data_IF_033545408685
#
_entry.id   IF_033545408685
#
_cell.length_a   1.000
_cell.length_b   1.000
_cell.length_c   1.000
_cell.angle_alpha   90.00
_cell.angle_beta   90.00
_cell.angle_gamma   90.00
#
_symmetry.space_group_name_H-M   'P 1'
#
loop_
_entity.id
_entity.type
_entity.pdbx_description
1 polymer ?
#
# COMPACT_ATOMS: atom_id res chain seq x y z
N UNK A 1 20.65 -19.63 -2.23
CA UNK A 1 20.46 -18.25 -1.83
C UNK A 1 19.52 -17.95 -2.55
N UNK A 2 18.32 -16.60 -1.77
CA UNK A 2 17.34 -16.28 -2.98
C UNK A 2 17.83 -14.87 -3.38
N UNK A 3 18.61 -14.20 -2.41
CA UNK A 3 19.75 -12.80 -2.68
C UNK A 3 20.40 -12.91 -1.50
N UNK A 4 21.62 -12.57 -1.56
CA UNK A 4 22.75 -12.00 -0.66
C UNK A 4 21.75 -11.11 0.87
N UNK A 5 22.18 -11.91 2.24
CA UNK A 5 21.11 -11.39 2.62
C UNK A 5 21.43 -9.96 3.06
N UNK A 6 22.88 -9.27 2.97
CA UNK A 6 22.99 -8.11 3.36
C UNK A 6 21.60 -6.73 2.13
N UNK A 7 20.95 -7.40 0.41
CA UNK A 7 20.65 -6.62 0.04
C UNK A 7 19.33 -7.04 0.41
N UNK A 8 19.04 -7.45 1.61
CA UNK A 8 17.47 -7.36 2.60
C UNK A 8 17.78 -6.67 4.15
N UNK A 9 18.92 -7.03 4.74
CA UNK A 9 19.14 -6.85 5.76
C UNK A 9 19.16 -4.87 5.92
N UNK A 10 20.01 -4.25 5.05
CA UNK A 10 20.33 -3.02 5.28
C UNK A 10 19.39 -2.11 4.68
N UNK A 11 18.65 -2.41 4.00
CA UNK A 11 17.56 -1.68 3.33
C UNK A 11 16.18 -1.50 4.78
N UNK A 12 16.09 -3.04 5.36
CA UNK A 12 15.18 -3.22 6.29
C UNK A 12 15.74 -2.06 7.45
N UNK A 13 17.21 -2.24 7.55
CA UNK A 13 17.81 -1.90 8.80
C UNK A 13 17.23 -0.01 8.54
N UNK A 14 17.50 0.47 7.57
CA UNK A 14 17.72 1.82 7.14
C UNK A 14 16.21 2.04 6.97
N UNK A 15 15.06 1.27 6.40
CA UNK A 15 13.31 1.49 6.66
C UNK A 15 13.13 1.85 8.29
N UNK A 16 13.68 1.01 9.27
CA UNK A 16 13.33 1.11 11.05
C UNK A 16 13.64 2.39 11.38
N UNK A 17 15.08 2.91 11.11
CA UNK A 17 15.74 3.92 11.88
C UNK A 17 14.83 5.13 10.75
N UNK A 18 14.70 5.17 9.54
CA UNK A 18 13.74 5.62 8.81
C UNK A 18 12.25 6.52 10.21
N UNK A 19 11.52 5.22 10.37
CA UNK A 19 10.15 5.07 10.71
C UNK A 19 10.52 5.19 12.17
N UNK A 20 11.75 4.93 12.65
CA UNK A 20 11.88 5.87 14.32
C UNK A 20 11.88 7.30 14.43
N UNK A 21 11.89 8.04 13.38
CA UNK A 21 11.93 9.48 12.81
C UNK A 21 10.94 9.92 12.62
N UNK A 22 10.33 9.05 11.96
CA UNK A 22 9.17 9.68 11.04
C UNK A 22 7.68 9.13 11.49
N UNK A 23 7.97 8.25 12.22
CA UNK A 23 6.23 7.15 12.62
C UNK A 23 6.10 8.52 14.14
N UNK A 24 5.61 9.45 14.43
CA UNK A 24 5.91 10.56 15.48
C UNK A 24 4.31 11.20 15.53
N UNK A 25 3.63 11.52 15.75
CA UNK A 25 2.59 12.48 15.84
C UNK A 25 3.70 14.25 15.39
N UNK A 26 4.40 14.28 15.41
CA UNK A 26 5.15 15.48 14.27
C UNK A 26 6.44 14.63 13.75
N UNK A 27 6.30 14.63 12.35
CA UNK A 27 7.43 13.53 11.71
C UNK A 27 9.29 14.68 12.06
N UNK A 28 10.15 14.30 12.26
CA UNK A 28 11.12 14.83 12.38
C UNK A 28 12.47 14.47 10.64
N UNK A 29 11.72 13.49 10.18
CA UNK A 29 11.82 13.57 8.55
C UNK A 29 11.11 13.33 8.10
N UNK A 30 11.76 13.14 6.43
CA UNK A 30 10.66 12.80 5.46
C UNK A 30 11.82 12.03 4.64
N UNK A 31 10.72 10.87 4.17
CA UNK A 31 11.42 10.13 3.24
C UNK A 31 12.12 10.70 1.55
N UNK A 32 11.45 11.80 1.31
CA UNK A 32 11.26 12.65 0.11
C UNK A 32 11.06 11.67 -1.17
N UNK A 33 10.99 12.21 -2.23
CA UNK A 33 11.15 11.55 -3.74
C UNK A 33 12.28 10.53 -3.54
N UNK A 34 13.64 10.62 -3.72
CA UNK A 34 14.69 9.95 -3.80
C UNK A 34 14.80 8.33 -3.09
N UNK A 35 14.71 8.70 -1.36
CA UNK A 35 13.86 7.57 -0.90
C UNK A 35 12.75 6.68 -0.82
N UNK A 36 11.67 7.10 -1.38
CA UNK A 36 10.33 6.57 -1.95
C UNK A 36 10.45 6.10 -3.19
N UNK A 37 11.11 6.06 -4.05
CA UNK A 37 12.00 5.31 -5.53
C UNK A 37 12.72 4.69 -5.06
N UNK A 38 13.91 4.73 -4.43
CA UNK A 38 14.27 4.09 -3.70
C UNK A 38 13.99 2.63 -3.26
N UNK A 39 12.93 2.51 -2.06
CA UNK A 39 12.18 1.88 -1.41
C UNK A 39 11.38 1.17 -2.31
N UNK A 40 10.45 1.79 -3.16
CA UNK A 40 9.65 1.07 -4.00
C UNK A 40 10.44 0.23 -5.42
N UNK A 41 11.64 0.94 -5.57
CA UNK A 41 12.72 0.10 -6.70
C UNK A 41 13.20 -1.31 -5.82
N UNK A 42 13.70 -1.17 -4.88
CA UNK A 42 14.06 -2.32 -3.84
C UNK A 42 12.81 -3.17 -3.87
N UNK A 43 11.64 -2.89 -3.14
CA UNK A 43 10.50 -3.85 -3.29
C UNK A 43 9.90 -4.66 -4.53
N UNK A 44 10.12 -3.89 -5.76
CA UNK A 44 9.68 -4.60 -6.98
C UNK A 44 10.65 -5.13 -7.36
N UNK A 45 12.10 -5.24 -7.28
CA UNK A 45 13.04 -6.01 -7.47
C UNK A 45 13.31 -7.12 -6.79
N UNK A 46 12.90 -6.60 -5.51
CA UNK A 46 12.93 -8.34 -4.35
C UNK A 46 11.67 -8.94 -5.31
N UNK A 47 10.32 -8.67 -5.37
CA UNK A 47 9.15 -9.20 -5.66
C UNK A 47 9.45 -9.98 -6.85
N UNK A 48 9.95 -9.25 -7.99
CA UNK A 48 10.24 -9.76 -9.25
C UNK A 48 11.58 -10.94 -9.34
N UNK A 49 12.16 -10.56 -8.53
CA UNK A 49 13.18 -11.94 -8.31
C UNK A 49 12.25 -12.86 -7.63
N UNK A 50 11.74 -13.13 -6.93
CA UNK A 50 10.36 -13.94 -6.15
C UNK A 50 9.58 -14.68 -7.27
N UNK A 51 9.19 -13.56 -7.71
CA UNK A 51 7.89 -14.31 -8.82
C UNK A 51 9.06 -15.50 -9.92
N UNK A 52 10.46 -15.14 -10.34
CA UNK A 52 10.78 -15.07 -11.47
C UNK A 52 11.18 -17.03 -10.40
N UNK A 53 12.01 -16.92 -9.51
CA UNK A 53 11.93 -17.83 -8.70
C UNK A 53 11.43 -18.90 -7.94
N UNK A 54 9.76 -18.42 -7.98
CA UNK A 54 9.02 -19.59 -7.57
C UNK A 54 7.60 -20.09 -8.56
N UNK A 55 7.79 -19.01 -9.82
CA UNK A 55 6.98 -19.14 -10.40
C UNK A 55 5.43 -19.02 -10.48
N UNK A 56 5.11 -18.24 -9.15
CA UNK A 56 3.98 -17.88 -8.72
C UNK A 56 3.93 -16.18 -8.78
N UNK A 57 3.06 -16.07 -9.08
CA UNK A 57 2.16 -14.67 -9.33
C UNK A 57 1.88 -14.01 -7.79
N UNK A 58 1.25 -14.65 -7.01
CA UNK A 58 0.57 -14.59 -5.94
C UNK A 58 1.03 -13.55 -4.89
N UNK A 59 2.74 -13.31 -5.16
CA UNK A 59 3.41 -12.53 -4.08
C UNK A 59 3.20 -11.17 -4.58
N UNK A 60 2.66 -10.55 -6.24
CA UNK A 60 2.00 -9.06 -5.98
C UNK A 60 0.57 -8.67 -4.88
N UNK A 61 0.25 -9.86 -4.48
CA UNK A 61 -0.47 -9.66 -3.28
C UNK A 61 0.48 -8.61 -2.20
N UNK A 62 1.78 -9.00 -1.96
CA UNK A 62 2.17 -8.02 -0.85
C UNK A 62 1.90 -6.37 -1.04
N UNK A 63 1.42 -6.13 -2.44
CA UNK A 63 1.07 -4.54 -2.60
C UNK A 63 -0.18 -4.37 -2.33
N UNK A 64 -0.95 -5.05 -2.15
CA UNK A 64 -2.47 -5.31 -2.39
C UNK A 64 -3.46 -4.08 -1.81
N UNK A 65 -2.66 -3.46 -0.82
CA UNK A 65 -3.64 -3.00 -0.09
C UNK A 65 -3.37 -1.69 -1.00
N UNK A 66 -2.00 -1.00 -0.99
CA UNK A 66 -1.37 -0.36 -1.65
C UNK A 66 -1.96 0.08 -3.53
N UNK A 67 -1.50 -1.15 -3.86
CA UNK A 67 -2.16 -1.77 -5.55
C UNK A 67 -3.70 -1.17 -5.98
N UNK A 68 -4.47 -1.38 -4.34
CA UNK A 68 -6.09 -1.49 -4.93
C UNK A 68 -6.17 0.07 -4.73
N UNK A 69 -5.59 0.66 -3.74
CA UNK A 69 -6.12 2.15 -3.52
C UNK A 69 -5.46 2.95 -4.25
N UNK A 70 -4.02 2.63 -5.15
CA UNK A 70 -3.71 3.58 -6.55
C UNK A 70 -4.85 3.33 -7.68
N UNK A 71 -4.75 2.04 -8.09
CA UNK A 71 -5.63 1.52 -9.24
C UNK A 71 -6.72 2.04 -9.27
N UNK A 72 -7.51 1.88 -8.10
CA UNK A 72 -8.70 2.45 -8.07
C UNK A 72 -9.16 4.16 -7.91
N UNK A 73 -7.98 4.78 -7.28
CA UNK A 73 -7.98 6.24 -7.38
C UNK A 73 -7.68 6.90 -8.86
N UNK A 74 -6.72 5.88 -9.50
CA UNK A 74 -6.38 6.13 -11.05
C UNK A 74 -7.26 6.07 -11.69
N UNK A 75 -8.55 4.83 -11.71
CA UNK A 75 -9.77 4.96 -12.69
C UNK A 75 -10.85 5.70 -12.31
N UNK A 76 -10.76 6.15 -10.81
CA UNK A 76 -11.61 7.42 -10.41
C UNK A 76 -11.32 8.52 -11.35
N UNK A 77 -10.13 9.06 -11.64
CA UNK A 77 -9.84 10.05 -11.82
C UNK A 77 -9.97 10.38 -13.75
N UNK A 78 -9.45 9.29 -14.21
CA UNK A 78 -9.84 8.88 -15.34
C UNK A 78 -11.62 9.09 -15.71
N UNK A 79 -12.15 8.48 -15.15
CA UNK A 79 -13.89 8.67 -15.18
C UNK A 79 -13.78 10.07 -15.16
N UNK A 80 -13.40 10.94 -14.48
CA UNK A 80 -13.61 12.50 -13.66
C UNK A 80 -13.25 13.12 -15.18
N UNK A 81 -12.42 12.56 -15.86
CA UNK A 81 -11.41 12.95 -17.28
C UNK A 81 -10.31 14.20 -16.16
N UNK A 82 -9.82 13.97 -15.30
CA UNK A 82 -8.64 14.34 -14.63
C UNK A 82 -7.28 14.26 -15.41
N UNK A 83 -6.92 15.50 -15.60
CA UNK A 83 -5.28 15.12 -16.05
C UNK A 83 -4.18 13.86 -14.63
N UNK A 84 -4.19 12.81 -15.04
CA UNK A 84 -3.45 11.91 -14.13
C UNK A 84 -2.40 12.61 -13.68
N UNK A 85 -1.14 13.24 -14.22
CA UNK A 85 -0.11 13.69 -13.70
C UNK A 85 -0.14 15.05 -12.86
N UNK A 86 -1.43 15.28 -12.76
CA UNK A 86 -1.28 16.98 -11.96
C UNK A 86 -1.67 16.30 -10.57
N UNK A 87 -1.31 17.06 -9.56
CA UNK A 87 -1.12 16.90 -8.23
C UNK A 87 -2.60 16.53 -7.57
N UNK A 88 -2.83 15.55 -6.07
CA UNK A 88 -4.22 15.26 -6.16
C UNK A 88 -4.45 15.09 -5.02
N UNK A 89 -5.77 14.99 -4.25
CA UNK A 89 -6.02 14.81 -2.94
C UNK A 89 -6.98 13.46 -2.80
N UNK A 90 -6.95 12.64 -3.66
CA UNK A 90 -8.02 11.85 -4.24
C UNK A 90 -8.42 10.32 -3.19
N UNK A 91 -6.88 9.89 -2.71
CA UNK A 91 -6.92 8.78 -2.17
C UNK A 91 -6.90 8.65 -0.81
N UNK A 92 -7.93 7.50 -0.34
CA UNK A 92 -8.59 7.06 0.79
C UNK A 92 -7.88 7.66 2.13
N UNK A 93 -6.73 7.36 2.42
CA UNK A 93 -5.98 8.17 3.27
C UNK A 93 -5.89 9.81 3.66
N UNK A 94 -5.56 10.25 2.32
CA UNK A 94 -5.83 11.31 2.48
C UNK A 94 -7.48 12.53 3.09
N UNK A 95 -8.05 11.64 2.42
CA UNK A 95 -9.75 11.98 2.40
C UNK A 95 -9.86 11.34 4.55
N UNK A 96 -9.26 10.20 4.41
CA UNK A 96 -9.57 10.26 6.10
C UNK A 96 -8.50 10.85 6.70
N UNK A 97 -7.15 11.09 6.92
CA UNK A 97 -6.75 12.49 7.10
C UNK A 97 -7.03 13.65 7.45
N UNK A 98 -7.48 14.38 5.89
CA UNK A 98 -7.76 16.19 6.02
C UNK A 98 -8.99 16.18 6.11
N UNK A 99 -9.74 15.56 5.86
CA UNK A 99 -11.26 15.60 6.13
C UNK A 99 -12.40 14.84 7.32
N UNK A 100 -11.58 13.76 7.89
CA UNK A 100 -11.78 13.02 8.94
C UNK A 100 -11.75 13.16 10.12
N UNK A 101 -10.24 14.22 10.12
CA UNK A 101 -9.24 14.66 10.75
C UNK A 101 -8.71 13.11 11.75
N UNK A 102 -8.68 12.07 11.13
CA UNK A 102 -7.81 10.82 11.82
C UNK A 102 -6.79 10.80 11.76
N UNK A 103 -5.44 10.65 12.89
CA UNK A 103 -4.62 10.63 12.78
C UNK A 103 -4.01 9.91 11.62
N UNK A 104 -2.96 10.53 10.98
CA UNK A 104 -2.10 9.66 10.11
C UNK A 104 -1.39 8.33 10.45
N UNK A 105 -0.61 8.80 11.84
CA UNK A 105 -0.44 7.17 12.53
C UNK A 105 -1.67 6.24 12.61
N UNK A 106 -2.68 5.87 12.84
CA UNK A 106 -3.70 5.31 13.19
C UNK A 106 -4.27 5.03 11.81
N UNK A 107 -4.08 5.50 10.39
CA UNK A 107 -4.28 5.31 9.07
C UNK A 107 -3.32 4.10 8.79
N UNK A 108 -2.25 4.97 8.94
CA UNK A 108 -1.06 3.84 8.12
C UNK A 108 -0.91 2.64 9.22
N UNK A 109 -1.67 2.60 10.48
CA UNK A 109 -1.06 1.40 11.28
C UNK A 109 -1.80 0.32 11.00
N UNK A 110 -3.36 1.03 10.68
CA UNK A 110 -4.54 -0.03 9.67
C UNK A 110 -4.46 -0.31 8.97
N UNK A 111 -3.74 0.69 7.56
CA UNK A 111 -2.90 -0.05 6.49
C UNK A 111 -1.82 -1.00 6.71
N UNK A 112 -1.02 -0.90 7.40
CA UNK A 112 -0.16 -1.90 7.53
C UNK A 112 -0.20 -3.23 8.35
N UNK A 113 -1.53 -2.87 9.51
CA UNK A 113 -1.72 -4.55 10.01
C UNK A 113 -2.53 -5.14 8.62
N UNK A 114 -3.46 -4.93 7.67
CA UNK A 114 -3.83 -5.29 6.58
C UNK A 114 -3.13 -5.61 5.94
N UNK A 115 -2.13 -5.30 5.39
CA UNK A 115 -0.95 -5.85 4.41
C UNK A 115 -0.49 -6.76 5.17
N UNK A 116 -0.12 -6.83 6.32
CA UNK A 116 0.57 -7.91 7.07
C UNK A 116 -0.02 -8.87 7.30
N UNK A 117 -1.36 -8.70 7.54
CA UNK A 117 -2.53 -10.11 7.34
C UNK A 117 -2.84 -10.89 5.93
N UNK A 118 -2.52 -9.95 5.42
CA UNK A 118 -2.49 -10.71 3.72
C UNK A 118 -1.89 -11.28 3.15
N UNK A 119 -0.41 -10.74 3.76
CA UNK A 119 1.16 -10.95 3.59
C UNK A 119 1.27 -13.09 4.58
N UNK A 120 0.66 -12.90 5.34
CA UNK A 120 0.29 -14.02 6.30
C UNK A 120 -0.34 -15.20 5.53
N UNK A 121 -1.42 -14.16 4.91
CA UNK A 121 -2.47 -15.36 3.90
C UNK A 121 -1.64 -16.43 2.87
N UNK A 122 -0.96 -15.39 2.14
CA UNK A 122 -0.12 -15.25 1.32
C UNK A 122 0.58 -16.31 1.16
N UNK A 123 1.77 -16.28 2.16
CA UNK A 123 2.78 -16.88 2.42
C UNK A 123 2.32 -18.58 2.45
N UNK A 124 1.17 -18.56 3.59
CA UNK A 124 0.62 -19.81 3.89
C UNK A 124 -0.59 -20.44 3.23
N UNK A 125 -0.80 -19.83 1.74
CA UNK A 125 -1.96 -20.25 1.36
C UNK A 125 -1.12 -21.32 0.05
N UNK A 126 -1.72 -23.01 0.03
CA UNK A 126 -1.03 -23.41 -1.07
C UNK A 126 -2.36 -23.61 -2.41
N UNK A 127 -3.30 -22.26 -1.97
CA UNK A 127 -3.86 -21.92 -3.45
C UNK A 127 -3.18 -22.12 -4.71
N UNK A 128 -4.40 -22.10 -5.96
CA UNK A 128 -3.57 -21.48 -7.04
C UNK A 128 -3.11 -19.61 -6.36
N UNK A 129 -2.94 -19.02 -7.90
CA UNK A 129 -2.83 -17.55 -7.89
C UNK A 129 -4.05 -17.50 -7.96
N UNK A 130 -4.98 -17.72 -8.67
CA UNK A 130 -6.14 -16.98 -9.02
C UNK A 130 -6.97 -17.11 -7.62
N UNK A 131 -7.16 -18.48 -7.12
CA UNK A 131 -7.79 -18.27 -5.65
C UNK A 131 -7.34 -17.14 -4.83
N UNK A 132 -5.93 -16.76 -5.01
CA UNK A 132 -5.13 -16.13 -3.79
C UNK A 132 -5.54 -14.26 -4.18
N UNK A 133 -5.55 -14.36 -5.85
CA UNK A 133 -6.10 -12.51 -6.10
C UNK A 133 -7.51 -12.62 -6.02
N UNK A 134 -8.46 -13.55 -5.67
CA UNK A 134 -9.71 -13.31 -5.46
C UNK A 134 -10.20 -13.37 -4.42
N UNK A 135 -10.13 -14.40 -3.57
CA UNK A 135 -10.11 -13.99 -2.48
C UNK A 135 -9.57 -12.98 -1.80
N UNK A 136 -8.23 -12.53 -1.76
CA UNK A 136 -7.55 -11.15 -1.65
C UNK A 136 -8.51 -9.83 -1.97
N UNK A 137 -8.33 -9.73 -2.80
CA UNK A 137 -8.51 -8.50 -4.20
C UNK A 137 -9.98 -8.46 -3.56
N UNK A 138 -11.12 -9.32 -3.63
CA UNK A 138 -12.30 -8.52 -4.07
C UNK A 138 -12.65 -8.24 -2.41
N UNK A 139 -12.71 -8.75 -1.20
CA UNK A 139 -12.82 -7.90 -0.01
C UNK A 139 -11.89 -6.72 0.09
N UNK A 140 -10.35 -6.54 -0.05
CA UNK A 140 -10.00 -5.70 -0.24
C UNK A 140 -10.56 -4.29 -1.01
N UNK A 141 -10.83 -4.53 -2.34
CA UNK A 141 -11.71 -3.51 -3.36
C UNK A 141 -13.15 -3.54 -2.74
N UNK A 142 -14.03 -4.27 -2.31
CA UNK A 142 -15.21 -3.52 -1.75
C UNK A 142 -15.02 -2.88 -0.11
N UNK A 143 -14.37 -3.53 0.48
CA UNK A 143 -13.23 -2.52 1.43
C UNK A 143 -13.05 -1.11 1.30
N UNK A 144 -12.26 -0.89 0.73
CA UNK A 144 -11.95 0.17 -0.29
C UNK A 144 -13.10 1.32 -0.34
N UNK A 145 -13.98 0.76 -1.31
CA UNK A 145 -15.09 1.48 -2.29
C UNK A 145 -15.92 1.92 -1.26
N UNK A 146 -16.07 1.26 -0.23
CA UNK A 146 -17.68 0.89 0.96
C UNK A 146 -17.05 1.82 1.87
N UNK A 147 -15.48 2.12 2.29
CA UNK A 147 -15.10 3.12 3.26
C UNK A 147 -15.10 4.64 2.29
N UNK A 148 -14.41 4.26 1.21
CA UNK A 148 -14.59 5.96 0.29
C UNK A 148 -15.95 6.16 0.09
N UNK A 149 -16.83 5.38 0.26
CA UNK A 149 -18.18 6.17 -0.55
C UNK A 149 -18.82 6.67 1.08
N UNK A 150 -18.78 5.98 2.12
CA UNK A 150 -19.28 6.53 3.27
C UNK A 150 -18.70 8.03 3.81
N UNK A 151 -17.20 7.95 3.13
CA UNK A 151 -16.28 9.21 3.56
C UNK A 151 -16.47 10.36 2.85
N UNK A 152 -17.11 10.21 1.82
CA UNK A 152 -17.64 11.04 0.64
C UNK A 152 -19.05 11.55 1.17
N UNK A 153 -20.13 10.61 1.54
CA UNK A 153 -21.07 11.38 1.89
C UNK A 153 -21.36 12.34 3.02
N UNK A 154 -19.95 11.58 4.13
CA UNK A 154 -20.07 12.37 5.47
C UNK A 154 -19.68 13.87 5.12
N UNK A 155 -18.56 14.07 4.36
CA UNK A 155 -18.31 15.47 3.61
C UNK A 155 -19.03 16.43 3.32
N UNK A 156 -20.25 15.64 2.07
CA UNK A 156 -21.73 16.48 1.50
C UNK A 156 -22.03 16.98 2.75
N UNK A 157 -22.34 16.13 3.50
CA UNK A 157 -23.41 16.79 4.61
C UNK A 157 -23.24 17.40 5.57
N UNK A 158 -21.62 17.76 5.66
CA UNK A 158 -20.62 18.69 6.96
C UNK A 158 -20.78 20.26 5.98
#
# INVERSE_FOLDING_TARGET
NFVEGDFIIYPIIASLIFLFFNFRKKAKCFLGDIGSMGIAFWIIALLGLLIIKTGQYKWILFLAVYGVESILTIIERIRLKENIFDAHRRHLYQLLANERKISHLVISSVYAVIQVLINIVVIWSDWSDWVNFSVILLPTIFGYLFIKSQTKKQILIS
#
